data_IF_521130428351
#
_entry.id   IF_521130428351
#
_cell.length_a   1.000
_cell.length_b   1.000
_cell.length_c   1.000
_cell.angle_alpha   90.00
_cell.angle_beta   90.00
_cell.angle_gamma   90.00
#
_symmetry.space_group_name_H-M   'P 1'
#
loop_
_entity.id
_entity.type
_entity.pdbx_description
1 polymer ?
#
# COMPACT_ATOMS: atom_id res chain seq x y z
N UNK A 1 7.22 49.99 -32.91
CA UNK A 1 7.50 49.62 -31.48
C UNK A 1 7.40 48.39 -31.21
N UNK A 2 8.35 47.68 -31.31
CA UNK A 2 8.53 45.63 -31.26
C UNK A 2 9.85 45.52 -30.01
N UNK A 3 10.04 46.06 -29.26
CA UNK A 3 10.93 45.83 -28.10
C UNK A 3 10.64 44.87 -27.03
N UNK A 4 9.54 44.77 -26.85
CA UNK A 4 9.21 44.93 -25.76
C UNK A 4 8.63 42.76 -25.54
N UNK A 5 9.37 42.30 -25.85
CA UNK A 5 9.41 40.52 -25.82
C UNK A 5 10.41 39.96 -25.14
N UNK A 6 11.78 40.25 -25.25
CA UNK A 6 12.93 40.35 -24.84
C UNK A 6 13.12 39.20 -23.05
N UNK A 7 12.36 40.60 -22.00
CA UNK A 7 12.08 39.61 -20.87
C UNK A 7 10.45 40.00 -20.52
N UNK A 8 10.23 38.90 -19.50
CA UNK A 8 9.47 38.54 -18.81
C UNK A 8 9.89 38.87 -17.90
N UNK A 9 8.16 39.40 -16.91
CA UNK A 9 8.79 40.00 -15.20
C UNK A 9 8.07 38.52 -14.13
N UNK A 10 8.80 38.06 -13.48
CA UNK A 10 8.00 37.14 -12.59
C UNK A 10 8.51 37.57 -11.20
N UNK A 11 8.09 37.96 -10.21
CA UNK A 11 8.25 38.40 -8.84
C UNK A 11 9.13 39.53 -8.52
N UNK A 12 8.72 40.38 -9.70
CA UNK A 12 9.45 42.39 -9.28
C UNK A 12 11.15 41.31 -10.23
N UNK A 13 11.72 40.59 -10.15
CA UNK A 13 12.31 40.45 -11.21
C UNK A 13 12.45 40.46 -12.54
N UNK A 14 13.43 40.74 -13.48
CA UNK A 14 13.23 40.34 -15.06
C UNK A 14 14.21 39.26 -15.16
N UNK A 15 13.35 38.20 -16.30
CA UNK A 15 13.97 37.08 -16.85
C UNK A 15 14.26 36.90 -18.43
N UNK A 16 15.21 36.70 -18.56
CA UNK A 16 15.35 36.51 -20.23
C UNK A 16 13.91 35.58 -20.67
N UNK A 17 13.90 35.93 -22.29
CA UNK A 17 12.34 35.22 -22.59
C UNK A 17 13.16 33.97 -23.41
N UNK A 18 12.76 32.74 -23.50
CA UNK A 18 13.32 32.07 -24.25
C UNK A 18 14.01 31.75 -26.21
N UNK A 19 13.24 33.27 -26.47
CA UNK A 19 13.42 33.72 -28.12
C UNK A 19 14.04 34.76 -28.21
N UNK A 20 15.35 34.92 -27.37
CA UNK A 20 16.79 35.85 -27.48
C UNK A 20 16.99 36.20 -28.66
N UNK A 21 16.92 37.17 -29.16
CA UNK A 21 17.44 37.96 -30.44
C UNK A 21 18.72 38.99 -29.83
N UNK A 22 20.54 38.06 -29.75
CA UNK A 22 21.40 38.64 -29.44
C UNK A 22 21.62 39.51 -30.65
N UNK A 23 22.62 40.64 -30.58
CA UNK A 23 23.54 41.38 -30.96
C UNK A 23 24.44 40.35 -31.44
N UNK A 24 25.39 40.52 -33.18
CA UNK A 24 25.97 39.45 -33.34
C UNK A 24 27.54 39.87 -32.92
N UNK A 25 27.69 40.46 -32.17
CA UNK A 25 28.87 41.17 -31.27
C UNK A 25 28.79 41.37 -29.98
N UNK A 26 28.34 40.43 -29.68
CA UNK A 26 27.88 39.72 -27.81
C UNK A 26 28.93 38.85 -27.54
N UNK A 27 30.13 39.50 -26.41
CA UNK A 27 30.97 38.49 -25.95
C UNK A 27 31.27 38.28 -24.34
N UNK A 28 31.08 37.52 -24.23
CA UNK A 28 31.15 36.87 -22.54
C UNK A 28 31.73 35.97 -21.71
N UNK A 29 33.32 36.25 -21.50
CA UNK A 29 34.08 35.44 -20.80
C UNK A 29 35.09 34.93 -22.26
N UNK A 30 35.35 35.66 -23.49
CA UNK A 30 35.98 35.30 -24.69
C UNK A 30 35.19 34.15 -25.44
N UNK A 31 33.81 34.07 -25.30
CA UNK A 31 33.00 33.12 -26.30
C UNK A 31 32.24 34.01 -26.94
N UNK A 32 32.42 33.73 -28.32
CA UNK A 32 32.03 34.81 -29.72
C UNK A 32 30.22 34.37 -29.43
N UNK A 33 29.39 35.30 -29.98
CA UNK A 33 27.93 35.27 -29.84
C UNK A 33 27.28 33.80 -30.31
N UNK A 34 27.85 32.83 -31.32
CA UNK A 34 27.42 32.09 -32.32
C UNK A 34 27.01 30.50 -30.94
N UNK A 35 28.53 31.05 -29.98
CA UNK A 35 28.44 29.65 -29.55
C UNK A 35 27.51 30.26 -28.00
N UNK A 36 27.18 30.89 -27.54
CA UNK A 36 26.58 31.83 -26.49
C UNK A 36 24.89 31.28 -26.25
N UNK A 37 24.57 32.16 -27.77
CA UNK A 37 23.07 31.64 -28.03
C UNK A 37 22.77 30.36 -27.33
N UNK A 38 23.18 29.10 -27.89
CA UNK A 38 22.11 28.27 -28.03
C UNK A 38 22.65 27.57 -25.86
N UNK A 39 23.76 28.16 -25.39
CA UNK A 39 23.94 28.10 -23.97
C UNK A 39 22.84 28.54 -22.95
N UNK A 40 22.58 30.11 -23.53
CA UNK A 40 21.99 30.73 -23.30
C UNK A 40 20.06 30.86 -22.95
N UNK A 41 19.60 29.99 -24.50
CA UNK A 41 18.24 29.76 -24.75
C UNK A 41 18.27 27.96 -23.79
N UNK A 42 19.40 27.94 -23.94
CA UNK A 42 19.32 26.38 -23.04
C UNK A 42 19.20 26.62 -21.49
N UNK A 43 19.91 27.79 -21.08
CA UNK A 43 19.52 28.05 -19.74
C UNK A 43 18.38 28.90 -19.25
N UNK A 44 17.77 29.73 -20.41
CA UNK A 44 16.15 30.03 -19.86
C UNK A 44 14.96 29.41 -20.16
N UNK A 45 15.66 28.37 -21.05
CA UNK A 45 14.41 27.32 -20.90
C UNK A 45 14.23 26.49 -19.59
N UNK A 46 15.70 25.76 -19.20
CA UNK A 46 15.89 25.38 -18.33
C UNK A 46 14.95 25.76 -16.98
N UNK A 47 15.15 27.24 -16.59
CA UNK A 47 14.90 28.19 -15.90
C UNK A 47 13.16 28.27 -15.54
N UNK A 48 12.53 28.39 -17.48
CA UNK A 48 11.10 28.23 -17.80
C UNK A 48 10.70 26.84 -17.06
N UNK A 49 11.30 25.86 -17.50
CA UNK A 49 10.65 24.55 -16.93
C UNK A 49 10.38 24.40 -15.72
N UNK A 50 11.49 24.95 -14.85
CA UNK A 50 11.40 24.85 -13.41
C UNK A 50 10.07 25.86 -12.59
N UNK A 51 10.31 27.25 -13.09
CA UNK A 51 9.00 27.75 -13.12
C UNK A 51 7.71 27.20 -12.96
N UNK A 52 7.53 26.45 -14.04
CA UNK A 52 6.56 25.30 -14.51
C UNK A 52 5.95 24.33 -13.65
N UNK A 53 7.13 23.80 -12.80
CA UNK A 53 7.41 22.94 -11.95
C UNK A 53 7.00 22.86 -10.80
N UNK A 54 7.63 24.77 -10.48
CA UNK A 54 7.29 25.33 -9.07
C UNK A 54 5.38 25.53 -9.08
N UNK A 55 5.46 25.80 -10.32
CA UNK A 55 3.75 26.30 -10.57
C UNK A 55 2.64 25.22 -9.72
N UNK A 56 3.47 24.05 -10.96
CA UNK A 56 2.73 22.91 -10.43
C UNK A 56 2.58 21.99 -9.04
N UNK A 57 4.17 22.36 -8.72
CA UNK A 57 4.04 22.24 -6.75
C UNK A 57 3.14 22.93 -6.19
N UNK A 58 2.60 24.26 -6.22
CA UNK A 58 1.97 25.15 -5.63
C UNK A 58 0.17 24.88 -5.66
N UNK A 59 0.02 24.11 -6.85
CA UNK A 59 -1.16 23.68 -7.16
C UNK A 59 -1.61 22.24 -6.11
N UNK A 60 -0.20 21.63 -6.10
CA UNK A 60 -0.54 19.86 -5.48
C UNK A 60 -0.59 20.30 -3.95
N UNK A 61 -0.03 21.58 -3.61
CA UNK A 61 0.22 21.90 -2.24
C UNK A 61 -1.35 22.54 -1.36
N UNK A 62 -1.79 23.26 -2.60
CA UNK A 62 -3.38 23.81 -2.37
C UNK A 62 -4.52 22.52 -1.85
N UNK A 63 -4.38 21.38 -2.59
CA UNK A 63 -5.06 20.60 -3.02
C UNK A 63 -4.82 19.46 -1.79
N UNK A 64 -3.66 19.35 -1.44
CA UNK A 64 -3.27 18.74 0.00
C UNK A 64 -3.39 19.62 1.28
N UNK A 65 -3.55 20.93 0.81
CA UNK A 65 -3.99 21.90 2.45
C UNK A 65 -5.50 21.83 2.39
N UNK A 66 -6.38 21.73 1.00
CA UNK A 66 -7.50 21.86 1.29
C UNK A 66 -8.22 20.25 2.08
N UNK A 67 -7.37 19.13 1.41
CA UNK A 67 -8.03 17.95 2.17
C UNK A 67 -7.14 17.53 3.33
N UNK A 68 -6.71 17.98 4.02
CA UNK A 68 -6.01 17.49 4.65
C UNK A 68 -6.68 17.32 6.52
N UNK A 69 -7.73 17.80 6.91
CA UNK A 69 -9.06 17.24 7.85
C UNK A 69 -9.10 15.76 6.92
N UNK A 70 -9.44 15.34 5.88
CA UNK A 70 -10.28 14.04 5.43
C UNK A 70 -9.42 13.14 5.00
N UNK A 71 -7.91 13.37 4.91
CA UNK A 71 -6.44 12.35 5.23
C UNK A 71 -6.23 12.21 6.67
N UNK A 72 -6.71 13.32 7.82
CA UNK A 72 -6.14 12.85 9.00
C UNK A 72 -7.48 11.92 9.27
N UNK A 73 -8.96 11.89 9.17
CA UNK A 73 -10.02 11.56 9.26
C UNK A 73 -9.59 9.62 8.71
N UNK A 74 -9.62 9.65 7.56
CA UNK A 74 -9.06 8.74 6.99
C UNK A 74 -7.88 7.68 7.14
N UNK A 75 -6.73 8.21 7.65
CA UNK A 75 -5.90 7.90 8.53
C UNK A 75 -6.44 7.16 9.95
N UNK A 76 -6.83 7.86 10.85
CA UNK A 76 -7.83 7.58 12.38
C UNK A 76 -8.94 6.10 11.76
N UNK A 77 -9.57 6.28 10.93
CA UNK A 77 -10.22 5.13 10.54
C UNK A 77 -9.76 3.68 9.93
N UNK A 78 -8.48 4.20 9.40
CA UNK A 78 -7.46 3.05 9.08
C UNK A 78 -6.65 2.72 10.36
N UNK A 79 -6.50 3.30 11.02
CA UNK A 79 -6.10 3.15 12.47
C UNK A 79 -6.94 1.52 13.53
N UNK A 80 -8.48 2.41 13.31
CA UNK A 80 -9.37 1.66 13.89
C UNK A 80 -9.49 0.65 13.47
N UNK A 81 -9.58 0.08 12.24
CA UNK A 81 -10.16 -0.69 11.55
C UNK A 81 -8.77 -1.82 11.17
N UNK A 82 -7.40 -1.16 11.31
CA UNK A 82 -6.34 -2.05 11.71
C UNK A 82 -6.60 -3.05 12.86
N UNK A 83 -6.50 -1.81 13.80
CA UNK A 83 -6.71 -2.68 15.12
C UNK A 83 -8.38 -3.74 15.49
N UNK A 84 -8.90 -3.39 15.00
CA UNK A 84 -10.41 -4.11 14.80
C UNK A 84 -9.87 -5.38 13.96
N UNK A 85 -8.90 -5.46 13.03
CA UNK A 85 -8.71 -6.43 12.04
C UNK A 85 -8.04 -7.44 12.46
N UNK A 86 -6.48 -6.84 13.25
CA UNK A 86 -6.07 -8.05 14.65
C UNK A 86 -6.69 -8.68 15.46
N UNK A 87 -7.50 -7.66 16.25
CA UNK A 87 -8.53 -8.70 17.25
C UNK A 87 -9.74 -9.66 16.67
N UNK A 88 -9.87 -9.14 15.50
CA UNK A 88 -11.05 -10.20 14.68
C UNK A 88 -10.27 -11.32 13.92
N UNK A 89 -9.26 -11.46 14.01
CA UNK A 89 -8.38 -12.81 13.15
C UNK A 89 -8.13 -13.78 14.44
N UNK A 90 -7.81 -12.75 15.43
CA UNK A 90 -7.35 -13.36 17.19
C UNK A 90 -9.05 -14.26 17.69
N UNK A 91 -9.99 -13.34 17.51
CA UNK A 91 -11.12 -14.55 17.79
C UNK A 91 -11.83 -15.36 17.06
N UNK A 92 -11.00 -15.24 15.53
CA UNK A 92 -11.30 -16.16 14.25
C UNK A 92 -10.04 -16.93 14.41
N UNK A 93 -9.14 -17.72 15.29
CA UNK A 93 -8.11 -18.51 15.68
C UNK A 93 -8.97 -19.42 16.35
N UNK A 94 -10.04 -19.25 16.68
CA UNK A 94 -10.66 -20.45 17.80
C UNK A 94 -11.78 -20.89 16.77
N UNK A 95 -12.49 -19.94 15.85
CA UNK A 95 -13.49 -20.09 14.95
C UNK A 95 -12.90 -21.42 13.94
N UNK A 96 -11.96 -20.70 13.30
CA UNK A 96 -11.37 -21.78 12.41
C UNK A 96 -10.37 -23.06 12.82
N UNK A 97 -10.56 -23.15 14.20
CA UNK A 97 -10.22 -24.64 14.60
C UNK A 97 -11.44 -25.48 14.75
N UNK A 98 -12.40 -24.80 15.40
CA UNK A 98 -14.04 -25.33 15.24
C UNK A 98 -14.53 -26.03 13.60
N UNK A 99 -13.79 -24.90 12.70
CA UNK A 99 -14.16 -25.11 11.35
C UNK A 99 -13.88 -25.83 10.73
N UNK A 100 -12.67 -26.09 10.90
CA UNK A 100 -11.69 -27.35 10.59
C UNK A 100 -11.81 -28.89 11.07
N UNK A 101 -12.64 -28.94 12.09
CA UNK A 101 -12.91 -30.37 12.84
C UNK A 101 -13.98 -30.61 12.01
N UNK A 102 -15.30 -29.80 11.57
CA UNK A 102 -16.45 -30.27 11.24
C UNK A 102 -15.99 -30.03 9.80
N UNK A 103 -15.22 -29.60 9.06
CA UNK A 103 -14.71 -29.45 7.74
C UNK A 103 -13.82 -30.64 7.16
N UNK A 104 -13.25 -31.17 8.05
CA UNK A 104 -12.23 -33.04 8.17
C UNK A 104 -13.15 -33.54 7.93
N UNK A 105 -13.91 -33.51 9.09
CA UNK A 105 -15.04 -35.13 9.11
C UNK A 105 -15.93 -35.00 8.26
N UNK A 106 -16.06 -33.64 7.43
CA UNK A 106 -17.30 -33.46 6.79
C UNK A 106 -16.73 -33.69 5.52
N UNK A 107 -15.69 -33.78 4.64
CA UNK A 107 -14.70 -34.31 3.90
C UNK A 107 -14.71 -35.65 3.21
N UNK A 108 -14.12 -36.12 4.61
CA UNK A 108 -13.89 -37.29 4.93
C UNK A 108 -15.34 -37.91 5.10
N UNK A 109 -16.36 -37.60 5.31
CA UNK A 109 -17.84 -38.44 4.74
C UNK A 109 -17.87 -38.14 3.56
N UNK A 110 -17.82 -37.34 3.06
CA UNK A 110 -18.30 -37.24 1.57
C UNK A 110 -17.18 -37.95 0.47
N UNK A 111 -16.17 -38.26 0.82
CA UNK A 111 -15.20 -38.44 -0.10
C UNK A 111 -15.29 -40.26 0.30
N UNK A 112 -15.67 -40.75 0.94
CA UNK A 112 -16.42 -42.15 1.60
C UNK A 112 -17.57 -42.44 0.45
N UNK A 113 -18.37 -41.59 0.60
CA UNK A 113 -19.54 -41.91 -0.02
C UNK A 113 -19.37 -41.49 -1.19
N UNK A 114 -18.60 -40.55 -1.68
CA UNK A 114 -18.60 -40.83 -3.58
C UNK A 114 -17.68 -41.60 -3.98
N UNK A 115 -16.82 -42.12 -3.17
CA UNK A 115 -15.86 -43.43 -4.01
C UNK A 115 -16.76 -44.76 -3.63
N UNK A 116 -17.64 -44.40 -2.87
CA UNK A 116 -18.83 -45.52 -2.81
C UNK A 116 -20.11 -46.00 -3.67
N UNK A 117 -20.61 -44.65 -4.54
CA UNK A 117 -21.19 -44.65 -4.48
C UNK A 117 -20.82 -44.94 -5.97
N UNK A 118 -19.58 -44.56 -6.93
CA UNK A 118 -18.58 -44.37 -8.04
C UNK A 118 -18.26 -46.36 -8.26
N UNK A 119 -17.89 -46.77 -7.35
CA UNK A 119 -17.50 -48.21 -6.84
C UNK A 119 -18.58 -49.10 -7.06
N UNK A 120 -19.86 -48.35 -6.99
CA UNK A 120 -21.32 -49.31 -6.59
C UNK A 120 -22.18 -49.46 -7.52
N UNK A 121 -21.58 -47.95 -8.73
CA UNK A 121 -21.94 -47.97 -9.82
C UNK A 121 -21.56 -48.97 -11.07
N UNK A 122 -19.83 -48.79 -10.80
CA UNK A 122 -19.68 -50.28 -11.76
C UNK A 122 -19.20 -51.18 -11.45
N UNK A 123 -19.62 -51.84 -10.23
CA UNK A 123 -19.89 -52.92 -9.84
C UNK A 123 -21.11 -53.55 -10.33
N UNK A 124 -21.77 -52.63 -10.64
CA UNK A 124 -23.47 -52.60 -10.86
C UNK A 124 -23.05 -53.23 -12.56
N UNK A 125 -22.00 -52.65 -13.16
CA UNK A 125 -22.07 -52.82 -14.67
C UNK A 125 -20.99 -53.83 -15.19
N UNK A 126 -20.69 -54.68 -14.03
CA UNK A 126 -19.54 -55.30 -14.55
C UNK A 126 -17.74 -54.91 -14.90
N UNK A 127 -17.77 -53.83 -15.23
CA UNK A 127 -16.00 -53.71 -15.75
C UNK A 127 -14.54 -54.02 -14.83
N UNK A 128 -14.22 -55.11 -15.05
CA UNK A 128 -13.40 -55.46 -14.63
C UNK A 128 -12.17 -55.46 -15.61
N UNK A 129 -10.96 -55.16 -15.14
CA UNK A 129 -9.28 -55.07 -15.41
C UNK A 129 -9.39 -55.82 -16.91
N UNK A 130 -9.96 -56.79 -17.00
CA UNK A 130 -9.26 -57.51 -18.88
C UNK A 130 -9.62 -56.96 -19.43
N UNK A 131 -10.44 -56.03 -19.91
CA UNK A 131 -11.08 -55.70 -20.91
C UNK A 131 -10.10 -54.54 -21.46
N UNK A 132 -9.59 -53.41 -20.75
CA UNK A 132 -8.54 -52.60 -20.65
C UNK A 132 -7.08 -52.72 -20.74
N UNK A 133 -6.94 -52.71 -22.48
CA UNK A 133 -5.24 -53.16 -22.63
C UNK A 133 -4.84 -51.61 -22.51
N UNK A 134 -3.03 -51.95 -22.09
CA UNK A 134 -2.40 -50.40 -21.40
C UNK A 134 -2.67 -48.96 -23.16
N UNK A 135 -3.38 -48.44 -22.12
CA UNK A 135 -3.64 -47.20 -22.97
C UNK A 135 -3.71 -46.23 -21.58
N UNK A 136 -2.60 -45.11 -21.97
CA UNK A 136 -2.10 -43.93 -21.17
C UNK A 136 -3.44 -42.69 -21.30
N UNK A 137 -4.72 -43.25 -21.62
CA UNK A 137 -6.01 -42.15 -21.42
C UNK A 137 -6.44 -42.22 -20.11
N UNK A 138 -6.37 -41.28 -19.16
CA UNK A 138 -6.46 -41.30 -17.72
C UNK A 138 -7.87 -41.57 -17.33
N UNK A 139 -9.04 -41.19 -18.39
CA UNK A 139 -10.33 -41.41 -18.23
C UNK A 139 -10.83 -42.52 -18.38
N UNK A 140 -9.63 -43.56 -18.87
CA UNK A 140 -10.09 -45.29 -19.12
C UNK A 140 -10.13 -45.44 -17.51
N UNK A 141 -9.03 -45.54 -16.86
CA UNK A 141 -8.75 -45.71 -15.30
C UNK A 141 -10.11 -45.71 -14.51
N UNK A 142 -10.66 -44.41 -15.06
CA UNK A 142 -11.71 -43.87 -13.67
C UNK A 142 -12.80 -44.98 -14.40
N UNK A 143 -12.79 -45.72 -15.04
CA UNK A 143 -14.40 -46.55 -15.25
C UNK A 143 -14.14 -47.94 -14.66
N UNK A 144 -12.83 -48.60 -13.69
CA UNK A 144 -12.60 -49.61 -13.55
C UNK A 144 -13.26 -49.54 -12.22
N UNK A 145 -13.21 -50.69 -11.36
CA UNK A 145 -13.65 -50.49 -9.87
C UNK A 145 -12.61 -50.89 -8.97
N UNK A 146 -11.84 -51.38 -9.71
CA UNK A 146 -10.61 -52.07 -8.71
C UNK A 146 -9.45 -50.39 -8.86
N UNK A 147 -9.71 -49.13 -9.12
CA UNK A 147 -9.06 -48.03 -9.29
C UNK A 147 -9.77 -47.09 -8.30
N UNK A 148 -11.46 -46.97 -8.13
CA UNK A 148 -11.84 -46.49 -7.22
C UNK A 148 -11.48 -47.47 -5.75
N UNK A 149 -11.64 -48.54 -5.66
CA UNK A 149 -11.28 -49.36 -4.53
C UNK A 149 -9.62 -48.79 -3.71
N UNK A 150 -8.79 -48.35 -4.95
CA UNK A 150 -7.09 -48.38 -4.58
C UNK A 150 -7.01 -46.81 -4.01
N UNK A 151 -8.17 -45.39 -5.04
CA UNK A 151 -8.34 -44.07 -5.16
C UNK A 151 -9.27 -44.08 -3.27
N UNK A 152 -10.08 -45.01 -2.88
CA UNK A 152 -10.21 -45.26 -1.50
C UNK A 152 -9.53 -45.29 -0.36
N UNK A 153 -8.32 -46.45 -0.57
CA UNK A 153 -7.64 -46.24 0.47
C UNK A 153 -6.64 -45.43 0.61
N UNK A 154 -6.35 -44.56 -0.75
CA UNK A 154 -5.17 -43.81 -0.56
C UNK A 154 -5.70 -42.61 -0.20
N UNK A 155 -7.33 -42.34 -0.44
CA UNK A 155 -7.93 -41.31 0.32
C UNK A 155 -7.69 -41.17 1.56
N UNK A 156 -8.07 -42.55 2.42
CA UNK A 156 -8.00 -42.59 3.88
C UNK A 156 -6.51 -42.45 4.65
N UNK A 157 -5.58 -42.83 3.81
CA UNK A 157 -4.01 -42.66 4.30
C UNK A 157 -3.90 -41.58 3.98
N UNK A 158 -3.96 -40.89 3.09
CA UNK A 158 -3.82 -39.24 3.00
C UNK A 158 -4.37 -38.13 4.37
N UNK A 159 -5.97 -38.62 4.70
CA UNK A 159 -7.02 -38.37 5.66
C UNK A 159 -6.18 -38.60 6.69
N UNK A 160 -5.87 -39.80 7.02
CA UNK A 160 -5.07 -40.02 8.83
C UNK A 160 -3.86 -39.22 8.31
N UNK A 161 -3.50 -39.57 7.77
CA UNK A 161 -1.90 -38.72 7.98
C UNK A 161 -2.34 -36.79 8.23
N UNK A 162 -3.47 -36.21 7.15
CA UNK A 162 -3.76 -35.06 7.38
C UNK A 162 -4.20 -34.85 8.81
N UNK A 163 -4.78 -35.80 9.50
CA UNK A 163 -6.25 -35.82 10.48
C UNK A 163 -4.92 -35.94 11.92
N UNK A 164 -3.73 -36.84 11.74
CA UNK A 164 -2.86 -36.48 12.68
C UNK A 164 -1.82 -35.29 13.05
N UNK A 165 -1.88 -34.80 12.04
CA UNK A 165 -0.91 -33.43 11.92
C UNK A 165 -1.93 -32.90 12.55
N UNK A 166 -3.27 -32.71 11.91
CA UNK A 166 -4.22 -31.26 12.66
C UNK A 166 -4.58 -31.86 14.07
N UNK A 167 -4.63 -32.60 14.89
CA UNK A 167 -4.59 -33.20 15.76
C UNK A 167 -3.10 -32.92 16.96
N UNK A 168 -1.81 -33.14 16.41
CA UNK A 168 -0.66 -32.41 17.10
C UNK A 168 -0.89 -31.07 16.93
N UNK A 169 -0.77 -30.52 15.89
CA UNK A 169 -0.97 -28.94 15.49
C UNK A 169 -2.04 -28.58 16.20
N UNK A 170 -3.52 -29.01 16.94
CA UNK A 170 -4.49 -28.82 17.37
C UNK A 170 -4.34 -28.39 18.91
N UNK A 171 -3.22 -29.05 19.89
CA UNK A 171 -2.63 -28.97 21.06
C UNK A 171 -2.03 -27.41 21.20
N UNK A 172 -1.26 -27.13 20.29
CA UNK A 172 -0.21 -26.23 20.52
C UNK A 172 -1.12 -25.07 19.93
N UNK A 173 -2.10 -25.04 18.99
CA UNK A 173 -2.61 -23.54 18.85
C UNK A 173 -3.79 -23.57 20.03
N UNK A 174 -4.23 -24.16 20.86
CA UNK A 174 -4.95 -23.89 21.99
C UNK A 174 -3.96 -23.54 22.69
N UNK A 175 -3.06 -23.89 23.19
CA UNK A 175 -1.96 -23.34 24.25
C UNK A 175 -1.48 -22.12 23.67
N UNK A 176 -1.18 -21.83 22.35
CA UNK A 176 -0.51 -20.74 21.89
C UNK A 176 -1.52 -19.43 22.05
N UNK A 177 -2.90 -20.10 21.74
CA UNK A 177 -4.06 -19.00 21.86
C UNK A 177 -4.28 -18.45 23.22
N UNK A 178 -4.33 -19.05 24.40
CA UNK A 178 -4.47 -18.98 25.64
C UNK A 178 -3.37 -17.91 26.11
N UNK A 179 -1.89 -18.52 25.49
CA UNK A 179 -0.86 -17.78 25.83
C UNK A 179 -1.04 -15.93 25.31
N UNK A 180 -1.49 -16.24 24.01
CA UNK A 180 -1.83 -14.86 23.66
C UNK A 180 -2.64 -13.78 24.32
N UNK A 181 -3.74 -14.95 24.77
CA UNK A 181 -5.15 -14.56 26.38
C UNK A 181 -4.68 -13.92 27.03
N UNK A 182 -3.19 -14.59 27.73
CA UNK A 182 -2.54 -14.19 29.08
C UNK A 182 -1.80 -12.78 28.26
N UNK A 183 -0.97 -13.36 27.82
CA UNK A 183 0.07 -11.99 27.02
C UNK A 183 -0.91 -10.97 26.65
N UNK A 184 -2.37 -10.91 25.92
CA UNK A 184 -2.70 -9.38 25.37
C UNK A 184 -3.50 -8.73 26.77
N UNK A 185 -3.63 -9.42 28.00
CA UNK A 185 -4.32 -8.91 29.12
C UNK A 185 -3.22 -8.43 29.99
N UNK A 186 -2.63 -8.91 29.53
CA UNK A 186 -1.17 -8.25 30.43
C UNK A 186 -0.80 -6.69 29.23
N UNK A 187 -0.40 -6.75 28.19
CA UNK A 187 -0.24 -6.04 27.10
C UNK A 187 -1.73 -5.05 26.99
N UNK A 188 -2.80 -5.23 27.61
CA UNK A 188 -3.95 -3.98 27.76
C UNK A 188 -3.74 -3.66 29.41
N UNK A 189 -2.88 -4.22 30.02
CA UNK A 189 -2.62 -3.77 31.18
C UNK A 189 -1.41 -2.81 31.44
N UNK A 190 -0.66 -2.76 29.73
CA UNK A 190 0.75 -1.85 29.70
C UNK A 190 0.14 -1.04 28.68
N UNK A 191 -0.63 -0.13 28.87
CA UNK A 191 -1.01 0.72 27.69
C UNK A 191 -0.09 1.15 26.32
N UNK A 192 1.22 0.81 26.83
CA UNK A 192 1.98 1.26 25.62
C UNK A 192 1.95 0.31 24.41
N UNK A 193 1.69 -0.88 24.66
CA UNK A 193 1.66 -1.62 23.12
C UNK A 193 0.47 -1.57 22.39
N UNK A 194 -0.67 -1.11 22.70
CA UNK A 194 -2.09 -0.44 22.20
C UNK A 194 -1.15 0.90 21.48
N UNK A 195 -0.36 1.47 21.95
CA UNK A 195 0.12 3.04 21.71
C UNK A 195 0.98 2.43 20.22
N UNK A 196 1.37 1.39 20.41
CA UNK A 196 2.65 1.54 18.67
C UNK A 196 2.01 1.76 17.72
N UNK A 197 0.78 1.35 17.26
CA UNK A 197 0.08 2.17 15.99
C UNK A 197 0.00 3.68 16.13
N UNK A 198 -0.47 4.36 17.48
CA UNK A 198 -0.49 5.28 17.77
C UNK A 198 0.62 5.97 17.97
N UNK A 199 1.76 5.73 18.55
CA UNK A 199 3.47 6.18 17.85
C UNK A 199 3.75 6.18 16.87
N UNK A 200 3.39 4.93 15.86
CA UNK A 200 3.90 5.42 14.22
C UNK A 200 2.78 6.57 13.39
N UNK A 201 1.57 6.51 14.09
CA UNK A 201 1.11 7.76 13.53
C UNK A 201 1.51 9.26 13.46
N UNK A 202 1.83 9.12 15.31
CA UNK A 202 2.44 10.84 15.56
C UNK A 202 3.73 11.09 15.13
N UNK A 203 4.76 9.64 14.83
CA UNK A 203 5.81 10.13 13.99
C UNK A 203 5.60 10.30 12.59
N UNK A 204 4.44 9.81 11.92
CA UNK A 204 4.19 10.11 10.29
C UNK A 204 3.48 11.09 10.23
N UNK A 205 2.93 12.24 11.48
CA UNK A 205 2.07 13.19 11.57
C UNK A 205 3.61 14.08 11.30
N UNK A 206 4.17 13.96 12.34
CA UNK A 206 5.78 14.95 12.69
C UNK A 206 6.77 14.82 11.47
N UNK A 207 6.73 13.52 10.91
CA UNK A 207 7.15 13.52 9.59
C UNK A 207 6.78 14.16 8.40
N UNK A 208 5.25 14.22 7.69
CA UNK A 208 4.69 15.18 6.92
C UNK A 208 5.02 16.51 7.60
N UNK A 209 4.69 16.80 8.73
CA UNK A 209 5.35 18.36 9.20
C UNK A 209 6.03 18.63 9.12
N UNK A 210 7.47 17.66 8.69
CA UNK A 210 8.79 18.20 8.70
C UNK A 210 8.92 18.38 7.43
N UNK A 211 8.64 17.66 6.51
CA UNK A 211 8.65 17.17 5.08
C UNK A 211 7.93 18.46 4.22
N UNK A 212 6.54 18.89 5.23
CA UNK A 212 6.05 20.26 4.52
C UNK A 212 6.87 20.94 4.73
N UNK A 213 7.13 21.72 6.30
CA UNK A 213 8.33 22.47 6.45
C UNK A 213 9.42 23.04 5.30
N UNK A 214 9.98 21.91 5.14
CA UNK A 214 11.39 21.72 4.44
C UNK A 214 10.62 22.07 2.77
N UNK A 215 9.33 21.81 2.06
CA UNK A 215 8.92 22.10 1.01
C UNK A 215 8.60 23.55 0.64
N UNK A 216 8.25 24.11 1.96
CA UNK A 216 7.63 25.45 2.21
C UNK A 216 8.94 26.26 1.99
N UNK A 217 9.59 25.69 2.68
CA UNK A 217 10.97 26.60 3.39
C UNK A 217 11.29 27.36 2.01
N UNK A 218 11.80 26.75 0.32
CA UNK A 218 12.34 27.58 -0.29
C UNK A 218 11.32 28.41 -1.06
N UNK A 219 9.91 28.31 -1.01
CA UNK A 219 8.77 28.84 -1.36
C UNK A 219 8.83 30.05 -0.71
N UNK A 220 9.12 30.40 0.52
CA UNK A 220 8.69 31.53 1.42
C UNK A 220 9.58 32.60 1.20
N UNK A 221 11.31 31.91 0.81
CA UNK A 221 12.21 32.93 1.10
C UNK A 221 12.34 33.62 -0.40
N UNK A 222 11.23 33.20 -1.69
CA UNK A 222 11.21 33.79 -2.85
C UNK A 222 9.89 34.95 -2.74
N UNK A 223 9.21 35.11 -1.65
CA UNK A 223 8.53 36.23 -1.34
C UNK A 223 8.93 37.46 -0.45
N UNK A 224 10.04 38.44 -1.59
CA UNK A 224 10.86 39.80 -0.61
C UNK A 224 9.37 40.34 0.18
N UNK A 225 8.82 40.23 1.31
CA UNK A 225 8.28 41.40 2.35
C UNK A 225 8.98 42.48 2.44
N UNK A 226 8.53 43.46 2.39
CA UNK A 226 9.50 44.53 2.51
C UNK A 226 9.56 45.58 4.33
N UNK A 227 9.03 44.73 4.74
CA UNK A 227 8.95 44.63 6.24
C UNK A 227 9.49 43.32 6.96
N UNK A 228 10.88 43.67 7.16
CA UNK A 228 11.11 42.02 7.88
C UNK A 228 10.56 41.35 9.31
N UNK A 229 9.60 40.84 9.14
CA UNK A 229 8.74 41.23 10.71
C UNK A 229 8.36 39.23 10.64
N UNK A 230 8.24 38.51 9.56
CA UNK A 230 7.79 37.15 9.97
C UNK A 230 8.98 35.94 10.40
N UNK A 231 9.19 36.24 11.84
CA UNK A 231 10.05 35.07 12.49
C UNK A 231 9.24 33.72 12.56
N UNK A 232 9.89 32.80 13.05
CA UNK A 232 9.76 31.88 12.60
C UNK A 232 8.23 31.35 13.81
N UNK A 233 8.35 31.85 14.79
CA UNK A 233 7.33 32.00 15.63
C UNK A 233 5.84 31.99 15.29
N UNK A 234 5.76 33.73 15.07
CA UNK A 234 4.61 34.31 14.23
C UNK A 234 4.05 33.13 13.00
N UNK A 235 4.92 32.69 12.11
CA UNK A 235 4.45 31.72 10.73
C UNK A 235 4.03 30.60 11.92
N UNK A 236 3.92 29.77 12.92
CA UNK A 236 3.66 28.72 13.59
C UNK A 236 2.07 29.28 14.05
N UNK A 237 2.21 30.49 15.21
CA UNK A 237 0.65 30.78 15.18
C UNK A 237 -0.02 31.38 14.11
N UNK A 238 0.31 32.03 12.69
CA UNK A 238 -0.67 32.38 12.18
C UNK A 238 -0.77 30.78 11.12
N UNK A 239 -0.17 29.67 11.04
CA UNK A 239 -0.87 28.58 10.44
C UNK A 239 -1.71 27.68 11.97
N UNK A 240 -1.15 27.74 13.24
CA UNK A 240 -2.59 27.41 13.79
C UNK A 240 -3.37 28.06 14.00
N UNK A 241 -3.48 29.46 13.76
CA UNK A 241 -4.92 30.08 14.41
C UNK A 241 -5.65 30.06 12.51
N UNK A 242 -5.00 30.25 11.32
CA UNK A 242 -5.64 29.61 10.00
C UNK A 242 -6.48 28.04 10.02
N UNK A 243 -5.53 27.31 11.03
CA UNK A 243 -6.49 26.09 11.07
C UNK A 243 -6.76 25.77 12.34
N UNK A 244 -7.15 26.87 13.38
CA UNK A 244 -8.07 27.32 13.99
C UNK A 244 -9.89 28.02 13.85
N UNK A 245 -9.40 28.68 13.24
CA UNK A 245 -10.40 29.41 12.92
C UNK A 245 -11.42 29.07 11.85
N UNK A 246 -11.22 27.75 11.24
CA UNK A 246 -12.10 27.60 10.18
C UNK A 246 -12.77 26.16 11.11
N UNK A 247 -12.86 26.09 12.68
CA UNK A 247 -13.47 25.45 13.01
C UNK A 247 -15.35 26.21 13.59
N UNK A 248 -15.76 27.63 13.03
CA UNK A 248 -16.61 28.06 12.88
C UNK A 248 -17.12 28.38 11.35
#
# INVERSE_FOLDING_TARGET
MQHLSIFFSVLNRCFPNANLKVPDNFTVNSLIGNQTLPSITNASNAIANTFNLQNLGKKIFEDFAKSWIWILVGLVIAMLVSLLFLLLLRFTAGILVWVLIIGVIGVTAYGIYHCYTEYDALNKSGSTIQNVGFTVNIGVYFNVKETWLAIMIILIVVEVILLLLLLFLRKRILIAIALIKEASKAIGHIMSSLFYPVVTFVLLLVCITYWGITALYPLTLMEPDPLGLFTKSDLMEEIWAYFASDET
#
